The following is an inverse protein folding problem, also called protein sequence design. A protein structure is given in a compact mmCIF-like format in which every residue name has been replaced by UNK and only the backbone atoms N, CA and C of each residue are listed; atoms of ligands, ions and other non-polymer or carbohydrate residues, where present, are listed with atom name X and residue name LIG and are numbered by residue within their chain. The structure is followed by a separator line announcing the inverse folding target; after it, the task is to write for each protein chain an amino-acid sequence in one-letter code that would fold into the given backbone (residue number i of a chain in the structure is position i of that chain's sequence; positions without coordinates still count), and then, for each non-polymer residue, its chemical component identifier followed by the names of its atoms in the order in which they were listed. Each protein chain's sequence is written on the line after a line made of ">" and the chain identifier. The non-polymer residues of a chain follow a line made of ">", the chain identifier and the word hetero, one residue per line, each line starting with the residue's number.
data_IF_784975351015
#
_entry.id   IF_784975351015
#
_cell.length_a   1.000
_cell.length_b   1.000
_cell.length_c   1.000
_cell.angle_alpha   90.00
_cell.angle_beta   90.00
_cell.angle_gamma   90.00
#
_symmetry.space_group_name_H-M   'P 1'
#
loop_
_entity.id
_entity.type
_entity.pdbx_description
1 polymer ?
#
# COMPACT_ATOMS: atom_id res chain seq x y z
N UNK A 1 4.52 29.01 -4.11
CA UNK A 1 3.61 27.89 -3.48
C UNK A 1 4.09 26.49 -3.69
N UNK A 2 4.29 25.75 -2.42
CA UNK A 2 5.18 24.64 -2.53
C UNK A 2 4.03 23.62 -3.28
N UNK A 3 3.86 23.06 -4.62
CA UNK A 3 3.12 22.14 -4.49
C UNK A 3 2.94 21.32 -3.58
N UNK A 4 1.10 20.48 -3.09
CA UNK A 4 0.77 20.10 -2.21
C UNK A 4 1.58 18.30 -2.42
N UNK A 5 2.65 17.88 -1.78
CA UNK A 5 3.04 17.42 -1.38
C UNK A 5 2.31 16.16 -1.51
N UNK A 6 2.47 14.95 -2.83
CA UNK A 6 1.81 13.89 -2.94
C UNK A 6 2.63 12.83 -3.41
N UNK A 7 2.20 11.54 -2.77
CA UNK A 7 3.21 9.99 -2.50
C UNK A 7 2.67 9.84 -3.33
N UNK A 8 3.37 9.07 -4.65
CA UNK A 8 3.32 8.59 -5.59
C UNK A 8 2.78 7.08 -5.51
N UNK A 9 1.78 6.33 -5.10
CA UNK A 9 1.14 4.73 -4.88
C UNK A 9 0.87 3.97 -6.03
N UNK A 10 1.67 3.11 -6.52
CA UNK A 10 1.06 2.31 -7.78
C UNK A 10 0.91 0.95 -6.91
N UNK A 11 -0.31 0.30 -7.34
CA UNK A 11 -0.74 -0.85 -6.59
C UNK A 11 -1.14 -2.07 -8.40
N UNK A 12 -0.29 -2.82 -7.93
CA UNK A 12 -0.06 -4.16 -8.86
C UNK A 12 -1.27 -4.98 -8.17
N UNK A 13 -1.98 -5.59 -8.67
CA UNK A 13 -3.28 -6.51 -8.06
C UNK A 13 -3.42 -7.49 -9.26
N UNK A 14 -4.07 -8.94 -8.52
CA UNK A 14 -4.87 -9.94 -9.46
C UNK A 14 -6.12 -9.60 -9.64
N UNK A 15 -7.20 -9.32 -8.77
CA UNK A 15 -8.55 -9.10 -8.67
C UNK A 15 -9.04 -7.97 -8.38
N UNK A 16 -10.17 -7.92 -8.31
CA UNK A 16 -11.00 -6.49 -7.66
C UNK A 16 -10.99 -6.61 -5.89
N UNK A 17 -11.10 -7.68 -5.65
CA UNK A 17 -11.13 -8.14 -4.11
C UNK A 17 -9.76 -7.34 -3.69
N UNK A 18 -8.44 -7.69 -3.95
CA UNK A 18 -6.89 -7.76 -3.65
C UNK A 18 -7.03 -5.61 -4.04
N UNK A 19 -7.50 -5.47 -5.24
CA UNK A 19 -7.08 -4.14 -5.77
C UNK A 19 -8.19 -3.28 -4.39
N UNK A 20 -9.21 -3.65 -4.04
CA UNK A 20 -10.33 -2.95 -3.17
C UNK A 20 -9.62 -2.73 -1.78
N UNK A 21 -9.08 -3.84 -1.02
CA UNK A 21 -8.37 -4.59 -0.38
C UNK A 21 -6.88 -2.93 -0.03
N UNK A 22 -6.10 -2.83 -0.97
CA UNK A 22 -5.32 -2.08 -1.31
C UNK A 22 -6.10 -0.11 -1.61
N UNK A 23 -7.17 -0.40 -1.88
CA UNK A 23 -7.48 0.81 -1.82
C UNK A 23 -7.97 0.89 -0.55
N UNK A 24 -8.72 0.31 0.35
CA UNK A 24 -8.77 0.70 1.72
C UNK A 24 -7.25 0.44 2.43
N UNK A 25 -6.44 -0.05 2.30
CA UNK A 25 -5.08 0.73 3.01
C UNK A 25 -4.58 2.31 3.03
N UNK A 26 -4.34 2.42 1.25
CA UNK A 26 -4.21 3.87 0.50
C UNK A 26 -4.99 4.85 1.55
N UNK A 27 -6.69 4.82 1.11
CA UNK A 27 -7.09 5.93 2.01
C UNK A 27 -7.44 5.77 3.54
N UNK A 28 -6.46 5.14 3.85
CA UNK A 28 -6.56 5.12 5.36
C UNK A 28 -4.79 5.50 5.71
N UNK A 29 -3.94 5.34 4.61
CA UNK A 29 -2.76 5.98 5.07
C UNK A 29 -3.42 7.33 4.75
N UNK A 30 -3.68 7.74 3.70
CA UNK A 30 -4.56 8.98 2.74
C UNK A 30 -4.78 10.03 4.21
N UNK A 31 -5.85 9.61 4.93
CA UNK A 31 -6.41 10.35 6.08
C UNK A 31 -5.13 10.44 7.73
N UNK A 32 -3.94 9.84 7.47
CA UNK A 32 -3.27 9.88 8.69
C UNK A 32 -2.11 10.85 7.99
N UNK A 33 -2.12 10.77 7.00
CA UNK A 33 -0.56 11.96 6.32
C UNK A 33 -1.11 13.31 5.65
N UNK A 34 -0.08 14.30 6.06
CA UNK A 34 -0.23 15.16 5.88
C UNK A 34 -0.09 15.88 4.13
N UNK A 35 0.30 15.02 3.35
CA UNK A 35 0.56 14.80 1.77
C UNK A 35 -0.81 13.96 1.97
N UNK A 36 -1.32 14.51 0.31
CA UNK A 36 -2.19 13.36 -0.33
C UNK A 36 -1.37 11.91 -1.17
N UNK A 37 -2.57 11.31 -1.27
CA UNK A 37 -1.84 10.03 -2.09
C UNK A 37 -2.40 10.21 -3.60
N UNK A 38 -1.31 10.07 -4.72
CA UNK A 38 -1.87 9.84 -6.20
C UNK A 38 -1.84 8.04 -6.61
N UNK A 39 -3.16 7.20 -6.02
CA UNK A 39 -2.54 5.87 -6.87
C UNK A 39 -3.21 5.78 -8.21
N UNK A 40 -2.19 4.80 -8.28
CA UNK A 40 -2.19 4.36 -9.88
C UNK A 40 -2.41 2.65 -10.03
N UNK A 41 -3.66 2.44 -10.21
CA UNK A 41 -3.93 1.38 -10.31
C UNK A 41 -3.37 0.26 -11.68
N UNK A 42 -2.74 -1.29 -11.34
CA UNK A 42 -2.07 -1.54 -12.53
C UNK A 42 -2.88 -3.20 -11.93
N UNK A 43 -3.66 -3.83 -12.73
CA UNK A 43 -4.21 -4.72 -12.46
C UNK A 43 -3.00 -6.51 -13.18
N UNK A 44 -3.19 -7.44 -13.34
CA UNK A 44 -2.18 -8.33 -13.59
C UNK A 44 -2.89 -9.58 -14.42
N UNK A 45 -4.26 -9.42 -14.79
CA UNK A 45 -4.97 -10.58 -15.54
C UNK A 45 -4.07 -11.20 -16.55
N UNK A 46 -4.26 -12.16 -17.16
CA UNK A 46 -3.93 -12.46 -18.46
C UNK A 46 -4.50 -11.93 -19.12
N UNK A 47 -5.67 -11.22 -19.30
CA UNK A 47 -5.82 -10.16 -20.77
C UNK A 47 -4.92 -9.03 -20.87
N UNK A 48 -4.62 -8.36 -20.08
CA UNK A 48 -3.28 -7.77 -19.80
C UNK A 48 -2.02 -8.01 -20.18
N UNK A 49 -1.47 -9.17 -19.55
CA UNK A 49 -0.19 -9.65 -19.01
C UNK A 49 0.12 -10.23 -20.97
N UNK A 50 -0.73 -10.38 -21.83
CA UNK A 50 -0.53 -10.82 -23.28
C UNK A 50 -0.49 -10.30 -23.73
N UNK A 51 -0.68 -8.48 -23.60
CA UNK A 51 -0.64 -7.24 -24.41
C UNK A 51 0.61 -7.01 -24.57
N UNK A 52 0.92 -6.64 -25.64
CA UNK A 52 2.36 -5.65 -25.99
C UNK A 52 2.25 -4.30 -25.02
N UNK A 53 1.17 -3.69 -24.71
CA UNK A 53 0.92 -2.32 -24.55
C UNK A 53 0.24 -2.90 -22.72
N UNK A 54 0.33 -4.23 -22.43
CA UNK A 54 0.36 -4.20 -20.52
C UNK A 54 0.84 -2.59 -20.44
N UNK A 55 0.51 -1.83 -19.33
CA UNK A 55 1.45 -0.72 -19.05
C UNK A 55 2.93 -1.11 -18.56
N UNK A 56 3.80 -0.88 -19.66
CA UNK A 56 4.91 -0.63 -18.95
C UNK A 56 5.04 0.16 -18.28
N UNK A 57 4.61 0.47 -16.91
CA UNK A 57 4.77 1.95 -16.18
C UNK A 57 6.13 2.11 -16.88
N UNK A 58 6.14 3.31 -17.75
CA UNK A 58 7.12 3.96 -18.52
C UNK A 58 8.76 3.51 -16.81
N UNK A 59 9.35 3.23 -17.64
CA UNK A 59 11.05 3.32 -16.51
C UNK A 59 10.61 4.37 -15.46
N UNK A 60 10.54 5.94 -16.27
CA UNK A 60 10.00 7.14 -15.62
C UNK A 60 8.57 7.18 -13.77
N UNK A 61 7.41 6.30 -14.95
CA UNK A 61 6.87 6.31 -13.59
C UNK A 61 6.60 5.38 -12.89
N UNK A 62 7.78 4.49 -13.06
CA UNK A 62 8.08 3.29 -11.56
C UNK A 62 8.86 3.58 -10.70
N UNK A 63 9.90 4.65 -11.66
CA UNK A 63 11.23 5.28 -11.03
C UNK A 63 10.66 6.45 -9.71
N UNK A 64 9.48 7.13 -9.92
CA UNK A 64 8.55 7.80 -9.05
C UNK A 64 7.86 7.19 -8.89
N UNK A 65 7.62 5.80 -8.34
CA UNK A 65 6.34 5.74 -7.02
C UNK A 65 7.11 5.33 -5.78
N UNK A 66 6.63 6.15 -4.54
CA UNK A 66 7.05 6.10 -3.57
C UNK A 66 6.47 5.22 -2.88
N UNK A 67 5.27 4.60 -3.28
CA UNK A 67 5.12 3.67 -2.40
C UNK A 67 4.77 2.48 -3.90
N UNK A 68 4.84 1.06 -3.56
CA UNK A 68 4.29 0.04 -4.49
C UNK A 68 3.67 -0.81 -3.41
N UNK A 69 2.75 -1.10 -4.02
CA UNK A 69 1.83 -1.91 -3.67
C UNK A 69 1.30 -3.43 -4.54
N UNK A 70 1.88 -4.76 -3.36
CA UNK A 70 1.49 -5.97 -4.68
C UNK A 70 0.37 -6.32 -3.57
N UNK A 71 -0.66 -6.38 -4.20
CA UNK A 71 -1.69 -6.96 -3.74
C UNK A 71 -2.50 -8.39 -4.83
N UNK A 72 -2.34 -9.19 -3.97
CA UNK A 72 -2.89 -11.06 -4.64
C UNK A 72 -3.93 -11.25 -3.34
N UNK A 73 -5.09 -12.00 -3.93
CA UNK A 73 -6.03 -12.87 -3.24
C UNK A 73 -5.37 -14.04 -3.59
N UNK A 74 -4.42 -14.89 -4.16
CA UNK A 74 -4.01 -16.35 -4.15
C UNK A 74 -2.48 -15.73 -4.65
N UNK A 75 -1.85 -15.97 -3.37
CA UNK A 75 0.08 -15.54 -3.93
C UNK A 75 0.43 -16.36 -4.49
N UNK A 76 -0.03 -17.47 -4.67
CA UNK A 76 0.97 -18.50 -5.16
C UNK A 76 0.84 -18.56 -6.72
N UNK A 77 -0.12 -17.65 -7.48
CA UNK A 77 -0.36 -17.11 -9.25
C UNK A 77 0.91 -16.11 -9.01
N UNK A 78 1.20 -15.54 -8.91
CA UNK A 78 1.88 -13.98 -8.87
C UNK A 78 3.16 -14.28 -9.98
N UNK A 79 2.40 -13.82 -11.48
CA UNK A 79 3.66 -13.93 -12.67
C UNK A 79 4.97 -13.58 -12.87
N UNK A 80 5.92 -14.09 -13.23
CA UNK A 80 7.23 -13.58 -12.81
C UNK A 80 7.33 -12.50 -13.30
N UNK A 81 6.55 -12.11 -14.09
CA UNK A 81 6.91 -10.76 -14.96
C UNK A 81 6.44 -9.60 -13.88
N UNK A 82 5.40 -9.86 -13.14
CA UNK A 82 5.13 -9.10 -12.03
C UNK A 82 6.38 -8.95 -10.83
N UNK A 83 6.32 -9.73 -10.96
CA UNK A 83 7.83 -9.50 -9.89
C UNK A 83 9.10 -8.96 -10.08
N UNK A 84 9.63 -9.09 -11.50
CA UNK A 84 10.10 -8.65 -12.37
C UNK A 84 10.71 -7.15 -12.44
N UNK A 85 8.52 -6.54 -12.69
CA UNK A 85 8.38 -5.05 -12.58
C UNK A 85 8.62 -5.18 -11.36
N UNK A 86 8.20 -5.11 -10.12
CA UNK A 86 8.40 -4.90 -9.59
C UNK A 86 9.73 -4.26 -8.48
N UNK A 87 10.58 -5.32 -8.79
CA UNK A 87 11.78 -5.23 -8.64
C UNK A 87 12.79 -3.73 -9.42
N UNK A 88 12.32 -4.06 -10.98
CA UNK A 88 12.77 -2.78 -11.54
C UNK A 88 12.09 -1.52 -11.00
N UNK A 89 10.95 -1.95 -10.31
CA UNK A 89 10.39 0.02 -9.50
C UNK A 89 11.56 0.09 -8.36
N UNK A 90 11.61 -0.95 -7.29
CA UNK A 90 12.22 -0.82 -6.49
C UNK A 90 14.09 -0.37 -6.84
N UNK A 91 14.33 -1.04 -8.02
CA UNK A 91 15.67 -0.21 -8.38
C UNK A 91 16.22 1.05 -8.78
N UNK A 92 15.36 1.46 -9.35
CA UNK A 92 15.36 3.13 -9.74
C UNK A 92 15.83 4.17 -8.84
N UNK A 93 16.81 4.90 -8.99
CA UNK A 93 17.51 5.63 -8.39
C UNK A 93 16.17 6.82 -7.73
N UNK A 94 16.46 6.92 -5.75
CA UNK A 94 15.53 7.47 -5.66
C UNK A 94 15.99 8.76 -4.54
N UNK A 95 15.18 9.60 -4.44
CA UNK A 95 15.75 10.74 -3.23
C UNK A 95 15.15 10.67 -2.11
N UNK A 96 14.63 9.71 -1.73
CA UNK A 96 13.54 9.39 -0.54
C UNK A 96 14.10 8.13 -0.04
N UNK A 97 13.22 7.41 0.83
CA UNK A 97 12.99 5.99 0.93
C UNK A 97 12.07 5.52 0.93
N UNK A 98 11.74 4.36 -0.58
CA UNK A 98 10.45 3.72 -1.22
C UNK A 98 10.26 2.77 0.07
N UNK A 99 8.79 2.60 0.03
CA UNK A 99 8.21 2.12 1.19
C UNK A 99 7.49 0.47 -0.61
N UNK A 100 8.22 -0.63 0.18
CA UNK A 100 7.39 -1.69 -0.68
C UNK A 100 6.24 -2.44 0.77
N UNK A 101 4.90 -3.16 -0.01
CA UNK A 101 3.97 -3.25 0.45
C UNK A 101 3.57 -4.65 -0.54
N UNK A 102 2.99 -5.30 1.35
CA UNK A 102 2.68 -6.82 0.39
C UNK A 102 0.80 -6.41 0.68
N UNK A 103 0.13 -6.88 0.40
CA UNK A 103 -1.28 -7.61 0.47
C UNK A 103 -1.80 -8.46 -0.01
N UNK A 104 -1.21 -9.78 0.66
CA UNK A 104 -1.30 -11.25 0.24
C UNK A 104 -2.53 -11.76 1.05
N UNK A 105 -3.23 -12.74 0.45
CA UNK A 105 -4.37 -13.10 0.76
C UNK A 105 -5.89 -13.37 1.16
N UNK A 106 -7.02 -13.77 1.43
CA UNK A 106 -8.02 -13.25 2.07
C UNK A 106 -7.69 -12.94 3.80
N UNK A 107 -7.99 -12.03 4.31
CA UNK A 107 -8.39 -11.40 5.42
C UNK A 107 -7.96 -11.99 6.88
N UNK A 108 -8.07 -13.82 6.63
CA UNK A 108 -7.72 -14.48 7.43
C UNK A 108 -6.61 -15.31 7.64
N UNK A 109 -6.37 -15.81 6.40
CA UNK A 109 -4.55 -16.71 6.52
C UNK A 109 -3.36 -15.66 6.63
N UNK A 110 -3.12 -16.48 7.28
CA UNK A 110 -1.15 -16.15 8.08
C UNK A 110 -0.45 -16.69 6.48
N UNK A 111 -0.45 -15.81 5.70
CA UNK A 111 0.34 -15.71 4.01
C UNK A 111 1.30 -15.03 4.27
N UNK A 112 1.88 -14.32 5.66
CA UNK A 112 3.05 -13.84 5.56
C UNK A 112 4.53 -14.78 5.65
N UNK A 113 4.21 -16.04 5.03
CA UNK A 113 5.53 -17.01 4.62
C UNK A 113 5.04 -17.52 3.57
N UNK A 114 4.20 -16.85 2.69
CA UNK A 114 4.25 -17.29 1.17
C UNK A 114 5.32 -17.63 0.56
N UNK A 115 5.62 -18.00 -0.71
CA UNK A 115 6.74 -17.56 -1.63
C UNK A 115 7.03 -16.11 -2.16
N UNK A 116 5.64 -15.56 -2.37
CA UNK A 116 5.45 -14.26 -2.89
C UNK A 116 5.99 -13.29 -2.08
N UNK A 117 5.65 -13.19 -0.28
CA UNK A 117 5.85 -12.45 0.55
C UNK A 117 7.19 -12.41 0.55
N UNK A 118 8.04 -13.89 0.49
CA UNK A 118 9.45 -13.80 0.68
C UNK A 118 10.25 -13.06 -0.40
N UNK A 119 9.77 -13.59 -2.06
CA UNK A 119 10.49 -13.04 -3.01
C UNK A 119 10.23 -11.07 -2.86
N UNK A 120 8.94 -10.81 -2.20
CA UNK A 120 8.94 -9.19 -1.95
C UNK A 120 10.00 -8.76 -1.45
N UNK A 121 10.14 -9.32 -0.30
CA UNK A 121 11.16 -9.52 1.13
C UNK A 121 12.57 -9.10 0.59
N UNK A 122 12.93 -10.27 -0.57
CA UNK A 122 14.47 -10.10 -1.01
C UNK A 122 14.37 -8.95 -1.94
N UNK A 123 13.69 -8.64 -2.74
CA UNK A 123 13.50 -7.11 -3.65
C UNK A 123 14.04 -5.90 -2.47
N UNK A 124 12.73 -5.74 -1.61
CA UNK A 124 12.84 -4.80 -0.84
C UNK A 124 14.33 -4.51 0.21
N UNK A 125 14.63 -5.88 0.28
CA UNK A 125 15.79 -5.86 1.27
C UNK A 125 17.15 -5.67 -0.18
N UNK A 126 17.42 -5.96 -1.05
CA UNK A 126 18.11 -5.84 -2.00
C UNK A 126 18.29 -4.15 -2.78
N UNK A 127 17.06 -3.76 -2.89
CA UNK A 127 17.12 -2.30 -3.29
C UNK A 127 16.62 -1.66 -1.96
N UNK A 128 17.29 -1.59 -0.92
CA UNK A 128 17.01 -0.42 0.11
C UNK A 128 15.74 -0.12 0.51
N UNK A 129 14.83 -1.16 0.44
CA UNK A 129 13.22 -0.32 0.17
C UNK A 129 12.78 -1.05 1.03
N UNK A 130 11.95 0.01 2.28
CA UNK A 130 10.96 -0.61 3.87
C UNK A 130 10.36 -1.83 3.20
N UNK A 131 9.82 -2.43 3.91
CA UNK A 131 9.43 -4.34 3.45
C UNK A 131 7.92 -4.23 4.68
N UNK A 132 6.99 -3.91 3.97
CA UNK A 132 5.63 -4.03 4.91
C UNK A 132 4.65 -5.28 4.63
N UNK A 133 4.24 -6.28 4.98
CA UNK A 133 3.31 -7.08 4.93
C UNK A 133 2.31 -7.02 6.03
N UNK A 134 0.67 -5.84 5.90
CA UNK A 134 -0.07 -5.90 7.07
C UNK A 134 -0.88 -7.77 6.91
N UNK A 135 -0.21 -8.07 8.10
CA UNK A 135 -0.92 -9.64 8.66
C UNK A 135 -2.84 -9.62 8.77
N UNK A 136 -3.09 -8.36 8.99
CA UNK A 136 -4.84 -8.07 9.14
C UNK A 136 -5.07 -6.96 8.59
N UNK A 137 -5.85 -6.32 7.80
CA UNK A 137 -6.52 -5.40 7.06
C UNK A 137 -8.19 -5.69 7.46
N UNK A 138 -8.07 -6.77 9.00
CA UNK A 138 -9.88 -6.88 9.27
C UNK A 138 -11.07 -6.32 9.70
N UNK A 139 -11.79 -6.36 9.70
CA UNK A 139 -12.92 -5.53 9.53
C UNK A 139 -13.16 -4.38 10.65
N UNK A 140 -13.06 -3.09 9.96
CA UNK A 140 -13.02 -2.36 10.43
C UNK A 140 -14.40 -2.26 11.32
N UNK A 141 -14.62 -1.70 12.63
CA UNK A 141 -16.17 -1.17 12.87
C UNK A 141 -15.90 0.04 12.03
N UNK A 142 -17.47 -0.07 11.21
CA UNK A 142 -17.86 0.97 10.20
C UNK A 142 -18.80 1.59 11.47
N UNK A 143 -18.16 3.09 12.10
CA UNK A 143 -18.69 3.89 12.97
C UNK A 143 -18.11 3.42 14.36
N UNK A 144 -16.69 3.80 14.82
CA UNK A 144 -16.95 4.31 16.15
C UNK A 144 -16.45 5.87 16.00
N UNK A 145 -17.90 6.03 16.24
CA UNK A 145 -18.31 7.68 16.51
C UNK A 145 -16.89 8.36 17.29
N UNK A 146 -16.15 9.27 16.19
CA UNK A 146 -15.30 10.64 16.69
C UNK A 146 -16.41 10.98 17.23
N UNK A 147 -17.31 11.08 18.71
CA UNK A 147 -17.71 12.04 18.97
C UNK A 147 -16.43 13.66 19.63
N UNK A 148 -16.64 14.29 18.90
CA UNK A 148 -15.35 15.69 19.52
C UNK A 148 -15.25 15.35 21.06
N UNK A 149 -14.08 15.26 21.22
CA UNK A 149 -13.44 15.59 22.77
C UNK A 149 -14.02 16.79 23.62
N UNK A 150 -15.10 16.17 24.39
CA UNK A 150 -15.27 17.62 25.06
C UNK A 150 -14.40 18.05 26.20
N UNK A 151 -14.33 18.76 26.11
CA UNK A 151 -12.75 19.85 26.82
C UNK A 151 -13.57 19.55 28.27
N UNK A 152 -11.98 19.07 29.06
CA UNK A 152 -12.43 18.54 30.28
C UNK A 152 -12.51 19.66 31.40
N UNK A 153 -14.11 18.90 31.32
CA UNK A 153 -14.47 20.27 33.12
C UNK A 153 -13.47 20.45 34.30
N UNK A 154 -12.76 21.66 34.34
CA UNK A 154 -12.13 21.57 35.27
C UNK A 154 -12.56 21.43 36.85
N UNK A 155 -12.46 20.71 37.45
CA UNK A 155 -13.59 21.04 39.08
C UNK A 155 -13.35 22.29 39.83
N UNK A 156 -13.84 23.55 39.62
CA UNK A 156 -14.00 24.52 40.48
C UNK A 156 -14.09 24.36 42.05
N UNK A 157 -13.15 24.71 42.10
CA UNK A 157 -12.64 25.12 43.89
C UNK A 157 -13.85 25.26 44.45
N UNK A 158 -14.64 25.00 45.47
CA UNK A 158 -15.86 25.17 46.37
C UNK A 158 -15.20 25.78 47.30
N UNK A 159 -14.99 27.62 47.52
CA UNK A 159 -14.86 28.07 48.78
C UNK A 159 -16.07 27.79 49.66
N UNK A 160 -16.11 27.85 50.96
CA UNK A 160 -17.58 27.44 52.06
C UNK A 160 -16.79 27.06 53.01
N UNK A 161 -17.09 27.88 54.05
CA UNK A 161 -17.61 27.22 55.55
C UNK A 161 -16.32 27.35 56.47
#
# INVERSE_FOLDING_TARGET
>A
MADPGYLKVVVAFDDQAAYRRALKLCVRVCSELEEGLRVQPLPWTPDYLGRSDWPPIRPRQAAEADIVVVAASEPEEVPAVVLAWVEQCCAQPRTAAGLLVALLGDSGDDDSNSFLAEALRAIAARTHFAYLAPEHLGELPVGRDLAPRSPRASPRRAAGG
#
